data_IF_030981982078
#
_entry.id   IF_030981982078
#
_cell.length_a   1.000
_cell.length_b   1.000
_cell.length_c   1.000
_cell.angle_alpha   90.00
_cell.angle_beta   90.00
_cell.angle_gamma   90.00
#
_symmetry.space_group_name_H-M   'P 1'
#
loop_
_entity.id
_entity.type
_entity.pdbx_description
1 polymer ?
#
# COMPACT_ATOMS: atom_id res chain seq x y z
N UNK A 1 -20.11 48.78 -29.65
CA UNK A 1 -20.53 47.17 -29.81
C UNK A 1 -19.76 46.53 -28.51
N UNK A 2 -20.41 46.21 -27.72
CA UNK A 2 -19.93 45.49 -26.16
C UNK A 2 -19.56 44.02 -26.15
N UNK A 3 -18.79 43.60 -25.57
CA UNK A 3 -18.20 42.09 -26.13
C UNK A 3 -19.55 41.39 -25.03
N UNK A 4 -19.81 40.12 -25.15
CA UNK A 4 -20.36 39.66 -23.97
C UNK A 4 -19.67 38.34 -23.05
N UNK A 5 -18.36 38.69 -22.37
CA UNK A 5 -17.40 37.58 -22.17
C UNK A 5 -17.57 37.36 -20.47
N UNK A 6 -18.71 37.86 -19.76
CA UNK A 6 -19.08 37.50 -18.27
C UNK A 6 -19.34 36.60 -17.85
N UNK A 7 -20.13 35.32 -18.77
CA UNK A 7 -20.22 33.92 -17.96
C UNK A 7 -18.97 32.72 -17.77
N UNK A 8 -18.33 32.42 -18.74
CA UNK A 8 -17.25 31.55 -18.80
C UNK A 8 -16.22 32.32 -17.86
N UNK A 9 -16.23 33.29 -17.56
CA UNK A 9 -14.75 34.46 -16.56
C UNK A 9 -15.23 33.70 -15.20
N UNK A 10 -16.47 33.79 -14.52
CA UNK A 10 -17.50 33.75 -13.18
C UNK A 10 -17.15 31.67 -12.98
N UNK A 11 -17.52 30.90 -14.35
CA UNK A 11 -17.70 29.51 -14.52
C UNK A 11 -16.05 29.22 -13.96
N UNK A 12 -14.51 29.43 -14.41
CA UNK A 12 -13.33 28.93 -14.40
C UNK A 12 -13.28 29.73 -12.88
N UNK A 13 -13.65 31.04 -12.59
CA UNK A 13 -13.38 31.35 -11.17
C UNK A 13 -13.87 30.47 -10.20
N UNK A 14 -15.43 30.00 -10.33
CA UNK A 14 -15.54 29.01 -9.45
C UNK A 14 -15.31 27.76 -9.19
N UNK A 15 -14.86 27.25 -10.28
CA UNK A 15 -14.06 25.77 -10.21
C UNK A 15 -12.90 25.83 -10.06
N UNK A 16 -12.03 26.98 -9.50
CA UNK A 16 -10.79 27.42 -9.05
C UNK A 16 -10.79 27.31 -7.54
N UNK A 17 -11.79 28.12 -6.94
CA UNK A 17 -12.37 28.22 -5.75
C UNK A 17 -13.06 26.83 -5.17
N UNK A 18 -13.35 25.88 -5.97
CA UNK A 18 -14.12 25.05 -5.40
C UNK A 18 -12.47 23.60 -5.43
N UNK A 19 -11.73 23.82 -6.40
CA UNK A 19 -10.25 23.05 -6.85
C UNK A 19 -9.21 23.24 -5.29
N UNK A 20 -9.59 24.69 -5.38
CA UNK A 20 -8.41 25.09 -3.78
C UNK A 20 -9.00 24.72 -2.52
N UNK A 21 -10.58 24.67 -2.41
CA UNK A 21 -11.15 24.38 -1.38
C UNK A 21 -10.78 23.23 -0.93
N UNK A 22 -10.82 21.76 -2.34
CA UNK A 22 -10.97 20.68 -1.90
C UNK A 22 -8.99 20.35 -1.77
N UNK A 23 -8.30 21.19 -2.38
CA UNK A 23 -6.99 20.71 -2.20
C UNK A 23 -6.77 21.24 -0.40
N UNK A 24 -7.14 22.25 -0.23
CA UNK A 24 -7.03 22.66 1.75
C UNK A 24 -7.97 21.73 2.18
N UNK A 25 -9.14 20.60 2.10
CA UNK A 25 -9.56 19.77 2.48
C UNK A 25 -9.12 18.19 2.66
N UNK A 26 -8.01 17.81 1.91
CA UNK A 26 -7.11 16.89 1.33
C UNK A 26 -5.98 16.65 2.22
N UNK A 27 -5.10 17.86 2.69
CA UNK A 27 -4.40 18.20 3.49
C UNK A 27 -5.02 17.82 5.32
N UNK A 28 -6.45 18.19 5.64
CA UNK A 28 -6.77 17.65 6.74
C UNK A 28 -7.14 16.15 6.70
N UNK A 29 -7.41 15.71 5.81
CA UNK A 29 -7.77 14.14 5.57
C UNK A 29 -6.61 13.49 5.77
N UNK A 30 -5.48 14.21 5.08
CA UNK A 30 -4.41 13.14 5.31
C UNK A 30 -3.69 13.55 6.73
N UNK A 31 -4.05 13.97 7.04
CA UNK A 31 -3.77 14.57 8.38
C UNK A 31 -4.82 13.12 9.50
N UNK A 32 -5.90 13.56 9.31
CA UNK A 32 -6.51 12.07 9.89
C UNK A 32 -6.08 10.99 9.62
N UNK A 33 -5.60 10.51 8.68
CA UNK A 33 -5.49 9.07 7.95
C UNK A 33 -3.68 8.55 8.46
N UNK A 34 -3.05 10.14 8.57
CA UNK A 34 -1.72 9.54 9.11
C UNK A 34 -1.50 9.24 10.72
N UNK A 35 -2.58 9.87 11.07
CA UNK A 35 -2.98 9.59 12.91
C UNK A 35 -2.98 8.87 13.08
N UNK A 36 -4.26 7.62 11.87
CA UNK A 36 -5.04 6.53 11.95
C UNK A 36 -4.13 5.41 11.86
N UNK A 37 -2.94 5.71 10.61
CA UNK A 37 -1.80 4.77 10.73
C UNK A 37 -1.32 4.67 11.55
N UNK A 38 -0.96 5.75 12.66
CA UNK A 38 0.51 5.48 13.54
C UNK A 38 -0.97 5.32 14.73
N UNK A 39 -1.68 5.26 15.25
CA UNK A 39 -2.62 4.53 16.19
C UNK A 39 -2.06 2.95 15.53
N UNK A 40 -2.84 2.49 14.89
CA UNK A 40 -3.14 1.70 14.03
C UNK A 40 -2.16 0.61 14.37
N UNK A 41 -0.43 1.34 13.98
CA UNK A 41 0.64 0.51 14.12
C UNK A 41 0.73 0.48 15.51
N UNK A 42 0.89 1.27 16.31
CA UNK A 42 1.09 1.29 18.52
C UNK A 42 -0.17 -0.13 18.34
N UNK A 43 -1.16 -0.12 18.27
CA UNK A 43 -2.37 -0.91 18.63
C UNK A 43 -1.78 -2.73 17.95
N UNK A 44 -1.12 -2.38 16.78
CA UNK A 44 -0.16 -3.78 16.58
C UNK A 44 0.75 -4.35 17.09
N UNK A 45 1.57 -3.25 17.33
CA UNK A 45 2.76 -3.26 18.38
C UNK A 45 2.30 -3.95 19.60
N UNK A 46 1.40 -3.60 20.22
CA UNK A 46 0.73 -4.33 21.60
C UNK A 46 0.68 -5.62 21.07
N UNK A 47 -0.26 -6.12 20.10
CA UNK A 47 -0.36 -7.10 19.59
C UNK A 47 0.35 -8.41 19.62
N UNK A 48 1.54 -7.31 18.43
CA UNK A 48 2.92 -8.05 18.43
C UNK A 48 3.80 -9.15 19.72
N UNK A 49 3.43 -7.84 21.01
CA UNK A 49 4.17 -8.03 22.03
C UNK A 49 3.42 -9.08 23.06
N UNK A 50 2.25 -9.03 22.89
CA UNK A 50 1.64 -10.14 23.79
C UNK A 50 1.72 -11.14 23.19
N UNK A 51 1.63 -11.49 21.52
CA UNK A 51 2.25 -12.61 21.11
C UNK A 51 3.48 -13.50 20.99
N UNK A 52 4.52 -12.59 21.23
CA UNK A 52 5.78 -12.54 21.72
C UNK A 52 6.29 -13.33 23.03
N UNK A 53 5.12 -12.68 24.07
CA UNK A 53 5.60 -13.20 25.76
C UNK A 53 4.68 -14.41 25.93
N UNK A 54 3.64 -15.22 25.10
CA UNK A 54 3.19 -15.98 24.87
C UNK A 54 4.01 -17.18 24.71
N UNK A 55 4.86 -16.74 23.52
CA UNK A 55 5.67 -17.64 22.38
C UNK A 55 6.74 -18.00 23.88
N UNK A 56 7.38 -17.00 23.99
CA UNK A 56 8.38 -17.09 25.51
C UNK A 56 8.14 -17.87 26.86
N UNK A 57 6.90 -18.38 26.90
CA UNK A 57 5.94 -18.31 28.05
C UNK A 57 5.81 -19.95 27.79
N UNK A 58 5.49 -20.58 26.50
CA UNK A 58 5.54 -21.68 26.39
C UNK A 58 6.63 -22.18 25.35
N UNK A 59 7.88 -21.65 25.39
CA UNK A 59 8.34 -21.65 24.38
C UNK A 59 9.01 -23.80 24.49
N UNK A 60 9.00 -23.83 26.06
CA UNK A 60 9.72 -25.08 26.25
C UNK A 60 8.65 -26.34 26.56
N UNK A 61 7.22 -25.97 26.21
CA UNK A 61 6.09 -27.13 26.41
C UNK A 61 5.55 -26.79 25.03
N UNK A 62 5.25 -26.39 24.25
CA UNK A 62 5.03 -26.38 22.38
C UNK A 62 6.14 -27.44 22.30
N UNK A 63 4.74 -28.33 21.21
CA UNK A 63 6.05 -28.91 20.06
C UNK A 63 6.52 -28.17 19.33
N UNK A 64 7.64 -29.01 18.79
CA UNK A 64 8.60 -27.63 18.14
C UNK A 64 8.00 -27.00 17.07
N UNK A 65 6.78 -28.10 15.93
CA UNK A 65 6.12 -27.29 14.86
C UNK A 65 5.16 -26.07 15.21
N UNK A 66 4.64 -26.15 16.67
CA UNK A 66 3.82 -25.04 16.90
C UNK A 66 4.67 -23.51 17.42
N UNK A 67 6.46 -23.77 17.53
CA UNK A 67 6.96 -22.50 17.80
C UNK A 67 7.37 -22.23 16.41
N UNK A 68 7.88 -23.27 15.49
CA UNK A 68 8.20 -22.48 14.07
C UNK A 68 6.75 -21.54 13.77
N UNK A 69 5.43 -22.10 13.82
CA UNK A 69 4.60 -21.35 13.11
C UNK A 69 4.37 -19.79 14.04
N UNK A 70 4.34 -19.95 15.44
CA UNK A 70 4.42 -18.99 16.35
C UNK A 70 5.45 -18.09 15.58
N UNK A 71 6.95 -18.44 15.37
CA UNK A 71 7.91 -17.45 15.04
C UNK A 71 6.82 -17.11 13.34
N UNK A 72 6.96 -17.57 12.88
CA UNK A 72 6.35 -17.27 11.23
C UNK A 72 5.45 -16.37 11.66
N UNK A 73 3.88 -16.55 12.29
CA UNK A 73 3.73 -14.87 12.75
C UNK A 73 3.73 -13.46 13.03
N UNK A 74 5.18 -14.02 13.58
CA UNK A 74 5.76 -12.81 14.47
C UNK A 74 6.51 -12.25 13.35
N UNK A 75 7.51 -12.64 12.07
CA UNK A 75 8.05 -12.71 11.25
C UNK A 75 7.04 -11.76 10.34
N UNK A 76 5.62 -12.22 9.88
CA UNK A 76 4.42 -11.82 8.82
C UNK A 76 3.87 -10.55 9.96
N UNK A 77 4.14 -10.58 11.35
CA UNK A 77 3.21 -8.97 11.69
C UNK A 77 4.62 -8.45 11.59
N UNK A 78 5.84 -8.67 11.50
CA UNK A 78 6.69 -7.62 11.49
C UNK A 78 7.10 -7.24 10.18
N UNK A 79 6.47 -8.24 9.00
CA UNK A 79 6.55 -7.78 7.71
C UNK A 79 5.65 -6.53 7.63
N UNK A 80 4.74 -6.67 8.25
CA UNK A 80 2.88 -5.56 8.22
C UNK A 80 3.30 -4.63 8.78
N UNK A 81 3.98 -4.35 9.96
CA UNK A 81 4.67 -3.49 10.26
C UNK A 81 5.36 -2.52 9.35
N UNK A 82 6.83 -3.30 9.06
CA UNK A 82 7.21 -2.35 7.91
C UNK A 82 6.97 -1.60 7.19
N UNK A 83 5.83 -2.46 6.43
CA UNK A 83 5.26 -2.05 5.02
C UNK A 83 4.50 -0.88 6.08
N UNK A 84 3.55 -0.67 6.67
CA UNK A 84 2.96 0.65 7.42
C UNK A 84 3.96 1.45 7.69
N UNK A 85 5.50 1.14 8.12
CA UNK A 85 5.79 2.28 8.61
C UNK A 85 6.67 2.88 6.70
N UNK A 86 6.61 2.39 6.20
CA UNK A 86 6.78 2.71 4.63
C UNK A 86 5.87 3.87 4.68
N UNK A 87 4.58 3.66 4.77
CA UNK A 87 3.69 4.24 4.31
C UNK A 87 3.79 5.71 4.88
N UNK A 88 3.79 5.97 6.39
CA UNK A 88 3.54 6.23 7.47
C UNK A 88 4.99 7.30 6.71
N UNK A 89 6.12 6.95 6.67
CA UNK A 89 7.46 7.58 6.73
C UNK A 89 7.27 8.79 4.77
N UNK A 90 6.70 7.70 4.01
CA UNK A 90 6.18 8.32 2.86
C UNK A 90 5.25 9.48 3.21
N UNK A 91 4.58 9.42 4.08
CA UNK A 91 3.01 10.48 3.58
C UNK A 91 3.66 11.35 4.80
N UNK A 92 4.56 11.33 5.54
CA UNK A 92 5.17 12.58 6.32
C UNK A 92 6.12 13.45 5.20
N UNK A 93 7.06 12.42 4.56
CA UNK A 93 7.20 13.67 3.37
C UNK A 93 6.96 14.39 2.26
N UNK A 94 5.91 13.37 1.67
CA UNK A 94 4.73 14.03 1.14
C UNK A 94 3.86 15.79 2.03
N UNK A 95 3.80 15.34 3.52
CA UNK A 95 3.25 16.52 4.04
C UNK A 95 4.09 17.72 4.50
N UNK A 96 5.12 17.38 4.96
CA UNK A 96 6.05 18.19 5.97
C UNK A 96 6.80 18.74 3.87
N UNK A 97 7.35 18.42 3.44
CA UNK A 97 7.49 19.03 1.88
C UNK A 97 6.36 20.36 1.49
N UNK A 98 5.40 20.13 1.61
CA UNK A 98 4.42 20.69 1.02
C UNK A 98 4.09 21.86 2.21
N UNK A 99 4.35 22.01 3.38
CA UNK A 99 4.22 22.70 4.76
C UNK A 99 5.64 23.24 4.62
N UNK A 100 6.57 23.09 4.59
CA UNK A 100 8.08 24.15 4.31
C UNK A 100 8.50 24.40 3.01
N UNK A 101 7.86 24.09 1.74
CA UNK A 101 8.34 24.98 0.71
C UNK A 101 7.33 26.16 0.26
N UNK A 102 7.41 27.19 0.33
CA UNK A 102 6.69 28.27 -0.59
C UNK A 102 5.85 28.60 -1.20
N UNK A 103 3.94 28.81 -0.69
CA UNK A 103 3.54 28.30 -2.07
C UNK A 103 3.72 29.84 -3.18
N UNK A 104 4.48 29.47 -3.79
CA UNK A 104 4.89 30.25 -4.78
C UNK A 104 4.14 29.52 -6.40
N UNK A 105 3.58 30.37 -7.03
CA UNK A 105 2.93 29.65 -8.05
C UNK A 105 3.04 28.63 -9.43
N UNK A 106 3.98 27.51 -9.29
CA UNK A 106 4.51 26.91 -9.89
C UNK A 106 3.73 24.98 -9.63
N UNK A 107 2.26 25.43 -8.88
CA UNK A 107 2.47 23.66 -8.83
C UNK A 107 1.24 23.24 -9.69
N UNK A 108 1.31 22.69 -10.80
CA UNK A 108 0.66 22.14 -11.76
C UNK A 108 1.37 20.81 -12.47
N UNK A 109 2.38 20.89 -12.19
CA UNK A 109 3.63 20.22 -13.04
C UNK A 109 3.79 18.32 -12.43
N UNK A 110 3.47 18.24 -11.32
CA UNK A 110 3.80 17.14 -10.19
C UNK A 110 2.71 16.11 -10.59
N UNK A 111 1.05 16.44 -10.81
CA UNK A 111 0.31 15.56 -10.94
C UNK A 111 0.36 14.64 -12.06
N UNK A 112 1.36 15.12 -13.08
CA UNK A 112 1.45 13.92 -13.86
C UNK A 112 2.08 13.10 -13.94
N UNK A 113 2.85 13.01 -12.92
CA UNK A 113 4.11 11.94 -12.32
C UNK A 113 3.96 10.69 -11.47
N UNK A 114 2.76 10.55 -10.73
CA UNK A 114 2.55 9.96 -9.42
C UNK A 114 2.71 8.57 -10.62
N UNK A 115 3.60 7.79 -10.12
CA UNK A 115 4.09 6.34 -10.61
C UNK A 115 3.02 5.60 -10.48
N UNK A 116 1.53 5.29 -10.67
CA UNK A 116 0.56 4.75 -10.21
C UNK A 116 0.79 3.13 -10.78
N UNK A 117 1.75 2.92 -11.81
CA UNK A 117 1.91 1.84 -12.33
C UNK A 117 2.95 1.14 -11.25
N UNK A 118 4.64 1.46 -10.93
CA UNK A 118 4.90 1.12 -9.60
C UNK A 118 4.76 0.70 -9.04
N UNK A 119 4.07 1.59 -8.40
CA UNK A 119 2.79 1.67 -6.98
C UNK A 119 1.79 0.06 -6.97
N UNK A 120 0.95 -0.16 -8.18
CA UNK A 120 0.15 -1.31 -8.30
C UNK A 120 1.30 -2.78 -8.48
N UNK A 121 3.10 -2.34 -8.82
CA UNK A 121 2.95 -3.76 -9.19
C UNK A 121 3.79 -3.88 -7.42
N UNK A 122 3.74 -3.23 -6.86
CA UNK A 122 4.67 -3.09 -5.74
C UNK A 122 3.71 -3.50 -4.15
N UNK A 123 2.25 -3.18 -4.60
CA UNK A 123 1.32 -3.76 -4.00
C UNK A 123 0.91 -5.02 -4.43
N UNK A 124 0.96 -5.30 -5.46
CA UNK A 124 0.57 -7.00 -6.03
C UNK A 124 1.48 -8.04 -5.11
N UNK A 125 2.81 -7.51 -5.55
CA UNK A 125 3.78 -8.13 -5.09
C UNK A 125 3.88 -8.46 -3.36
N UNK A 126 3.81 -7.53 -3.07
CA UNK A 126 3.57 -7.64 -1.16
C UNK A 126 2.42 -8.47 -0.85
N UNK A 127 1.32 -8.37 -1.93
CA UNK A 127 -0.01 -9.22 -1.50
C UNK A 127 0.15 -10.71 -1.69
N UNK A 128 1.27 -11.00 -2.78
CA UNK A 128 1.22 -12.29 -2.93
C UNK A 128 2.34 -12.97 -1.59
N UNK A 129 3.19 -12.31 -1.44
CA UNK A 129 4.38 -12.26 -0.67
C UNK A 129 4.09 -12.61 1.00
N UNK A 130 2.96 -11.77 1.31
CA UNK A 130 1.82 -12.39 2.30
C UNK A 130 1.14 -13.25 2.74
N UNK A 131 0.70 -13.74 1.31
CA UNK A 131 -0.36 -14.97 1.19
C UNK A 131 0.39 -16.31 1.10
N UNK A 132 1.80 -16.41 0.34
CA UNK A 132 2.98 -17.30 0.39
C UNK A 132 2.55 -17.70 2.07
N UNK A 133 3.55 -16.50 2.87
CA UNK A 133 3.76 -16.62 4.07
C UNK A 133 2.37 -17.65 4.73
N UNK A 134 1.70 -17.31 4.31
CA UNK A 134 -0.20 -17.87 5.29
C UNK A 134 -0.12 -19.19 4.68
N UNK A 135 0.28 -19.87 3.32
CA UNK A 135 0.25 -21.05 3.03
C UNK A 135 1.31 -21.79 3.35
N UNK A 136 2.14 -21.57 3.75
CA UNK A 136 3.75 -21.75 4.79
C UNK A 136 2.87 -22.24 5.74
N UNK A 137 2.62 -21.87 6.64
CA UNK A 137 1.68 -21.96 7.87
C UNK A 137 0.83 -22.91 7.64
N UNK A 138 -0.15 -22.75 6.98
CA UNK A 138 -1.07 -24.10 6.50
C UNK A 138 0.07 -25.90 5.95
N UNK A 139 0.55 -25.27 5.56
CA UNK A 139 1.36 -26.74 4.85
C UNK A 139 2.34 -26.92 6.40
N UNK A 140 3.02 -26.58 7.18
CA UNK A 140 3.27 -26.84 8.37
C UNK A 140 2.24 -27.97 9.44
N UNK A 141 1.53 -27.56 9.45
CA UNK A 141 -0.16 -28.10 10.10
C UNK A 141 -1.16 -28.84 9.65
N UNK A 142 -0.37 -29.08 8.13
CA UNK A 142 -1.45 -29.94 7.09
C UNK A 142 -2.77 -30.68 7.64
N UNK A 143 -2.31 -31.51 9.00
CA UNK A 143 -3.09 -32.52 9.17
C UNK A 143 -4.22 -31.87 10.26
N UNK A 144 -4.19 -30.21 10.49
CA UNK A 144 -4.95 -29.59 11.45
C UNK A 144 -6.09 -29.00 10.79
N UNK A 145 -5.92 -28.91 9.08
CA UNK A 145 -6.75 -28.19 8.05
C UNK A 145 -7.09 -28.95 7.64
N UNK A 146 -8.80 -28.88 7.42
CA UNK A 146 -9.42 -29.28 5.70
C UNK A 146 -8.61 -29.97 4.54
N UNK A 147 -8.95 -30.80 4.05
CA UNK A 147 -8.35 -31.13 2.72
C UNK A 147 -8.96 -29.83 1.60
N UNK A 148 -10.17 -29.91 2.17
CA UNK A 148 -10.85 -28.59 1.15
C UNK A 148 -10.56 -27.39 1.55
N UNK A 149 -10.29 -26.91 2.80
CA UNK A 149 -9.81 -25.50 3.56
C UNK A 149 -8.54 -25.16 2.86
N UNK A 150 -7.73 -26.21 2.81
CA UNK A 150 -5.97 -26.20 2.15
C UNK A 150 -5.97 -26.11 0.63
N UNK A 151 -7.16 -26.67 0.18
CA UNK A 151 -7.34 -26.45 -1.43
C UNK A 151 -7.83 -24.91 -1.84
N UNK A 152 -8.79 -24.55 -1.30
CA UNK A 152 -9.39 -23.00 -1.85
C UNK A 152 -7.96 -22.29 -1.39
N UNK A 153 -7.08 -22.23 0.04
CA UNK A 153 -6.14 -21.39 0.05
C UNK A 153 -4.97 -21.76 -0.80
N UNK A 154 -4.55 -22.94 -1.30
CA UNK A 154 -3.75 -23.00 -2.63
C UNK A 154 -4.35 -22.25 -3.91
N UNK A 155 -5.38 -22.48 -3.87
CA UNK A 155 -6.56 -21.81 -5.38
C UNK A 155 -6.29 -20.45 -5.53
N UNK A 156 -6.79 -19.67 -4.28
CA UNK A 156 -6.72 -18.16 -3.96
C UNK A 156 -5.14 -17.90 -4.09
N UNK A 157 -4.47 -18.56 -3.55
CA UNK A 157 -3.14 -17.95 -3.34
C UNK A 157 -2.15 -18.14 -5.15
N UNK A 158 -3.09 -19.09 -5.58
CA UNK A 158 -2.50 -19.03 -7.28
C UNK A 158 -3.32 -18.03 -7.90
N UNK A 159 -4.72 -17.48 -7.29
CA UNK A 159 -5.20 -16.65 -8.39
C UNK A 159 -4.28 -15.33 -8.05
N UNK A 160 -3.93 -15.08 -7.00
CA UNK A 160 -2.91 -13.84 -6.47
C UNK A 160 -1.49 -13.64 -7.31
N UNK A 161 -0.81 -14.62 -7.51
CA UNK A 161 0.57 -15.40 -8.57
C UNK A 161 -0.04 -14.93 -9.72
N UNK A 162 -1.01 -15.58 -10.03
CA UNK A 162 -1.58 -15.22 -11.67
C UNK A 162 -2.16 -13.90 -11.81
N UNK A 163 -2.32 -12.98 -11.00
CA UNK A 163 -2.89 -11.77 -10.89
C UNK A 163 -1.61 -10.65 -10.44
N UNK A 164 -0.46 -10.95 -10.12
CA UNK A 164 0.87 -10.07 -9.99
C UNK A 164 1.82 -10.52 -11.09
N UNK A 165 2.05 -11.89 -11.78
CA UNK A 165 2.44 -12.01 -13.09
C UNK A 165 1.49 -11.52 -14.40
N UNK A 166 0.25 -11.22 -14.29
CA UNK A 166 0.03 -10.94 -15.81
C UNK A 166 -0.25 -8.94 -15.25
N UNK A 167 -0.04 -8.30 -13.83
CA UNK A 167 0.01 -7.33 -13.80
C UNK A 167 1.72 -6.87 -14.16
N UNK A 168 2.79 -7.55 -13.95
CA UNK A 168 3.85 -7.34 -14.82
C UNK A 168 4.44 -7.43 -15.97
N UNK A 169 3.61 -8.52 -16.92
CA UNK A 169 3.63 -8.49 -17.81
C UNK A 169 3.09 -7.35 -18.20
N UNK A 170 2.01 -6.94 -18.15
CA UNK A 170 1.48 -5.87 -18.86
C UNK A 170 2.35 -4.36 -18.35
N UNK A 171 2.91 -4.17 -17.31
CA UNK A 171 4.09 -3.49 -17.11
C UNK A 171 5.31 -3.31 -17.95
N UNK A 172 5.76 -4.36 -18.37
CA UNK A 172 6.76 -4.61 -19.32
C UNK A 172 6.32 -4.26 -21.17
N UNK A 173 5.35 -4.66 -21.23
CA UNK A 173 4.77 -4.68 -22.43
C UNK A 173 4.63 -2.75 -22.42
N UNK A 174 4.19 -2.05 -21.83
CA UNK A 174 3.77 -0.46 -21.46
C UNK A 174 5.32 -0.04 -21.32
N UNK A 175 6.03 -0.45 -20.86
CA UNK A 175 7.36 -0.07 -20.95
C UNK A 175 7.89 0.13 -22.08
N UNK A 176 8.14 -1.37 -22.96
CA UNK A 176 8.56 -1.59 -24.28
C UNK A 176 8.21 -0.37 -24.99
N UNK A 177 6.61 -0.24 -25.52
CA UNK A 177 6.03 0.41 -26.17
C UNK A 177 6.33 2.24 -25.90
N UNK A 178 6.87 2.39 -24.85
CA UNK A 178 7.32 4.21 -24.76
C UNK A 178 8.92 4.29 -24.85
N UNK A 179 9.74 2.67 -25.36
CA UNK A 179 11.20 3.19 -25.55
C UNK A 179 11.47 3.21 -27.29
N UNK A 180 10.65 2.12 -28.36
CA UNK A 180 10.07 2.77 -29.63
C UNK A 180 10.00 4.03 -29.85
N UNK A 181 9.09 4.62 -29.18
CA UNK A 181 8.82 5.71 -30.06
C UNK A 181 9.86 7.00 -29.56
N UNK A 182 10.67 7.06 -28.67
CA UNK A 182 12.02 7.72 -28.61
C UNK A 182 12.79 7.31 -29.43
N UNK A 183 13.17 6.55 -30.57
CA UNK A 183 14.00 6.31 -31.35
C UNK A 183 13.66 6.72 -32.65
N UNK A 184 12.90 7.18 -32.54
CA UNK A 184 12.15 7.47 -34.27
C UNK A 184 11.94 9.37 -34.34
N UNK A 185 12.41 10.46 -33.56
CA UNK A 185 12.29 11.38 -33.51
C UNK A 185 13.77 11.90 -33.46
#
# INVERSE_FOLDING_TARGET
MSPPHGREQNAAASLLAILGRAILASRYLLMVFFFGLVAGLALYAVRFLSKLWSLAGDLLTMPEEDVLIAVLHLVDSALIASLVMIVVLSSYDSLVDRLAGDAEEEDMRWVGRTDYANLKLKVATAIVAISSIHLLQVFLKVESYSQEGVMWRMGIHGLFVLGALLLGVLDRLTRHGKAEKNESV
#
